data_IF_604578057435
#
_entry.id   IF_604578057435
#
_cell.length_a   1.000
_cell.length_b   1.000
_cell.length_c   1.000
_cell.angle_alpha   90.00
_cell.angle_beta   90.00
_cell.angle_gamma   90.00
#
_symmetry.space_group_name_H-M   'P 1'
#
loop_
_entity.id
_entity.type
_entity.pdbx_description
1 polymer ?
#
# COMPACT_ATOMS: atom_id res chain seq x y z
N UNK A 1 36.18 -3.40 15.02
CA UNK A 1 35.10 -3.44 14.24
C UNK A 1 33.79 -2.87 14.79
N UNK A 2 33.59 -1.58 14.76
CA UNK A 2 32.10 -0.70 15.07
C UNK A 2 31.46 -1.60 14.99
N UNK A 3 30.37 -2.39 15.36
CA UNK A 3 29.33 -2.90 15.22
C UNK A 3 28.07 -1.69 14.58
N UNK A 4 28.08 -2.11 13.59
CA UNK A 4 27.06 -1.61 12.98
C UNK A 4 25.58 -1.51 13.76
N UNK A 5 25.06 -0.88 14.21
CA UNK A 5 23.88 -0.55 15.57
C UNK A 5 23.54 0.22 15.72
N UNK A 6 22.42 0.42 15.31
CA UNK A 6 21.04 1.58 15.80
C UNK A 6 20.20 0.91 16.87
N UNK A 7 19.29 2.02 17.70
CA UNK A 7 18.92 1.68 19.08
C UNK A 7 17.30 2.33 18.23
N UNK A 8 16.73 1.07 18.73
CA UNK A 8 15.17 1.66 19.37
C UNK A 8 14.79 1.30 20.40
N UNK A 9 13.95 2.95 20.97
CA UNK A 9 13.97 2.82 22.00
C UNK A 9 14.92 2.86 22.94
N UNK A 10 16.22 3.47 22.77
CA UNK A 10 17.04 3.18 23.55
C UNK A 10 17.63 1.42 23.69
N UNK A 11 17.02 0.80 22.62
CA UNK A 11 17.78 -0.69 22.76
C UNK A 11 18.59 -0.94 21.74
N UNK A 12 19.38 -1.81 21.47
CA UNK A 12 20.47 -1.53 20.22
C UNK A 12 20.46 -2.76 19.63
N UNK A 13 20.41 -2.91 18.47
CA UNK A 13 19.77 -4.20 17.33
C UNK A 13 20.88 -3.48 16.05
N UNK A 14 21.17 -4.83 15.88
CA UNK A 14 22.17 -4.76 14.76
C UNK A 14 21.14 -4.08 13.67
N UNK A 15 22.06 -3.60 12.57
CA UNK A 15 21.92 -3.01 11.27
C UNK A 15 22.50 -3.94 10.09
N UNK A 16 21.40 -4.53 9.21
CA UNK A 16 21.82 -4.89 8.18
C UNK A 16 22.38 -3.36 6.70
N UNK A 17 23.54 -3.83 6.02
CA UNK A 17 23.82 -2.49 5.12
C UNK A 17 22.79 -2.49 4.31
N UNK A 18 22.63 -1.06 3.65
CA UNK A 18 21.82 -0.64 2.92
C UNK A 18 20.29 -1.05 3.25
N UNK A 19 19.78 -1.39 4.43
CA UNK A 19 18.57 -1.88 4.32
C UNK A 19 17.74 0.04 5.00
N UNK A 20 15.89 0.12 4.94
CA UNK A 20 15.31 1.32 5.22
C UNK A 20 15.19 1.15 6.86
N UNK A 21 14.98 2.15 7.21
CA UNK A 21 14.11 2.09 8.77
C UNK A 21 12.97 1.17 8.76
N UNK A 22 12.14 1.31 7.90
CA UNK A 22 11.32 0.30 7.93
C UNK A 22 11.91 -0.99 7.94
N UNK A 23 12.20 -1.43 6.73
CA UNK A 23 13.44 -2.92 6.26
C UNK A 23 13.54 -3.49 8.40
N UNK A 24 14.63 -2.28 8.72
CA UNK A 24 14.89 -2.92 10.06
C UNK A 24 14.00 -3.37 11.17
N UNK A 25 12.88 -2.44 11.21
CA UNK A 25 11.83 -2.42 11.95
C UNK A 25 10.60 -3.57 11.60
N UNK A 26 10.46 -3.81 10.85
CA UNK A 26 9.80 -5.34 9.97
C UNK A 26 10.70 -6.27 10.52
N UNK A 27 12.01 -6.35 10.28
CA UNK A 27 12.85 -7.48 10.85
C UNK A 27 12.74 -7.73 12.06
N UNK A 28 12.74 -6.77 13.07
CA UNK A 28 13.31 -7.00 14.24
C UNK A 28 11.50 -7.21 15.28
N UNK A 29 10.73 -6.80 14.65
CA UNK A 29 9.64 -6.60 15.41
C UNK A 29 7.84 -7.14 14.60
N UNK A 30 8.13 -7.55 13.12
CA UNK A 30 7.37 -7.75 12.07
C UNK A 30 6.65 -6.82 11.14
N UNK A 31 6.10 -7.36 10.34
CA UNK A 31 5.28 -6.65 9.41
C UNK A 31 4.61 -5.33 9.81
N UNK A 32 4.21 -5.43 10.80
CA UNK A 32 2.72 -5.03 10.92
C UNK A 32 3.29 -3.57 12.20
N UNK A 33 4.65 -3.63 12.77
CA UNK A 33 5.06 -2.62 13.83
C UNK A 33 5.27 -1.05 13.30
N UNK A 34 5.20 -0.54 12.11
CA UNK A 34 5.09 0.57 11.63
C UNK A 34 3.75 0.38 10.73
N UNK A 35 2.99 1.47 10.73
CA UNK A 35 1.94 0.87 8.99
C UNK A 35 2.47 2.06 8.35
N UNK A 36 1.71 1.52 7.07
CA UNK A 36 2.21 1.79 6.08
C UNK A 36 0.38 1.99 5.02
N UNK A 37 0.70 2.85 3.65
CA UNK A 37 -0.51 2.77 3.11
C UNK A 37 0.46 3.25 1.46
N UNK A 38 1.76 3.62 1.25
CA UNK A 38 2.13 4.01 -0.24
C UNK A 38 3.23 2.16 -0.07
N UNK A 39 3.92 1.76 0.73
CA UNK A 39 5.27 1.26 0.87
C UNK A 39 4.09 -0.17 0.63
N UNK A 40 4.44 -1.11 -0.59
CA UNK A 40 4.26 -2.52 -1.43
C UNK A 40 5.15 -3.10 -1.40
N UNK A 41 4.83 -4.13 -1.30
CA UNK A 41 5.69 -5.66 -1.39
C UNK A 41 6.40 -5.59 -3.00
N UNK A 42 8.20 -5.66 -3.35
CA UNK A 42 7.95 -6.02 -4.58
C UNK A 42 7.56 -4.18 -5.54
N UNK A 43 7.22 -3.01 -4.99
CA UNK A 43 7.65 -2.00 -5.34
C UNK A 43 8.22 -0.92 -4.44
N UNK A 44 9.38 0.27 -5.13
CA UNK A 44 10.46 0.50 -5.08
C UNK A 44 10.10 1.58 -4.02
N UNK A 45 10.91 1.70 -2.60
CA UNK A 45 10.13 2.90 -1.69
C UNK A 45 10.02 4.67 -2.22
N UNK A 46 8.61 4.86 -1.58
CA UNK A 46 8.17 6.06 -2.77
C UNK A 46 8.19 7.53 -1.58
N UNK A 47 7.86 7.38 -0.16
CA UNK A 47 7.20 7.88 0.61
C UNK A 47 6.28 8.91 0.50
N UNK A 48 5.61 8.84 -0.07
CA UNK A 48 4.49 9.65 -0.07
C UNK A 48 3.22 9.63 0.32
N UNK A 49 2.81 8.76 1.14
CA UNK A 49 2.07 8.94 2.27
C UNK A 49 2.21 9.56 3.81
N UNK A 50 3.47 9.54 3.65
CA UNK A 50 3.83 9.43 5.11
C UNK A 50 3.23 8.88 6.38
N UNK A 51 2.54 7.51 6.25
CA UNK A 51 1.99 7.16 7.77
C UNK A 51 3.29 6.29 7.87
N UNK A 52 4.52 6.07 7.65
CA UNK A 52 5.40 5.11 8.17
C UNK A 52 6.50 6.39 9.01
N UNK A 53 6.04 7.64 9.28
CA UNK A 53 6.87 8.20 10.09
C UNK A 53 7.53 7.68 10.79
N UNK A 54 8.90 7.77 11.26
CA UNK A 54 9.14 7.69 12.50
C UNK A 54 10.08 9.45 12.57
N UNK A 55 10.18 9.07 14.10
CA UNK A 55 11.50 10.09 15.08
C UNK A 55 12.54 9.56 15.04
N UNK A 56 14.02 10.38 14.15
CA UNK A 56 15.32 9.97 14.54
C UNK A 56 16.22 11.05 14.89
N UNK A 57 17.08 10.21 16.13
CA UNK A 57 17.82 11.54 16.55
C UNK A 57 19.37 10.67 16.00
N UNK A 58 20.53 11.35 15.40
CA UNK A 58 21.77 11.02 15.01
C UNK A 58 23.03 10.49 16.05
N UNK A 59 22.29 10.85 17.34
CA UNK A 59 23.30 10.79 18.59
C UNK A 59 21.64 10.63 19.96
N UNK A 60 22.85 10.23 20.96
CA UNK A 60 21.74 9.99 22.22
C UNK A 60 21.74 11.48 22.84
N UNK A 61 19.88 11.69 22.76
CA UNK A 61 19.72 12.93 23.41
C UNK A 61 19.54 13.77 22.29
N UNK A 62 20.24 13.43 21.03
CA UNK A 62 20.25 14.64 19.95
C UNK A 62 18.69 14.99 19.71
N UNK A 63 18.80 16.03 18.46
CA UNK A 63 17.56 16.71 18.05
C UNK A 63 16.64 15.62 17.46
N UNK A 64 15.58 15.62 17.28
CA UNK A 64 14.98 14.50 16.97
C UNK A 64 14.11 14.84 15.83
N UNK A 65 14.33 14.53 14.81
CA UNK A 65 13.70 14.55 13.16
C UNK A 65 12.68 13.91 13.10
N UNK A 66 11.28 13.77 12.12
CA UNK A 66 10.74 12.84 11.89
C UNK A 66 10.52 12.43 10.53
N UNK A 67 10.87 11.35 9.70
CA UNK A 67 11.20 10.95 8.94
C UNK A 67 10.37 9.71 8.19
N UNK A 68 10.71 9.60 6.80
CA UNK A 68 9.30 8.75 6.20
C UNK A 68 10.74 7.26 6.61
N UNK A 69 10.13 6.37 7.27
CA UNK A 69 10.82 4.99 7.32
C UNK A 69 11.07 4.23 6.57
N UNK A 70 10.05 4.05 5.53
CA UNK A 70 10.34 3.39 3.94
C UNK A 70 11.02 3.69 3.41
N UNK A 71 11.65 5.19 3.16
CA UNK A 71 12.77 5.59 1.97
C UNK A 71 13.95 6.01 3.12
N UNK A 72 14.25 5.98 4.54
CA UNK A 72 15.29 6.90 5.18
C UNK A 72 16.04 5.54 5.67
N UNK A 73 17.23 5.57 4.53
CA UNK A 73 18.50 4.62 5.22
C UNK A 73 18.48 4.25 6.58
N UNK A 74 18.70 3.32 7.56
CA UNK A 74 19.12 2.90 8.91
C UNK A 74 20.85 3.47 8.96
N UNK A 75 20.82 4.13 9.80
CA UNK A 75 22.46 4.73 10.15
C UNK A 75 22.83 3.96 12.09
N UNK A 76 23.96 3.93 11.86
CA UNK A 76 24.85 3.21 12.57
C UNK A 76 24.88 4.61 13.79
N UNK A 77 24.46 4.36 15.00
CA UNK A 77 24.36 5.01 16.19
C UNK A 77 23.43 5.82 16.07
N UNK A 78 22.34 5.80 15.44
CA UNK A 78 21.25 6.12 15.34
C UNK A 78 20.06 6.07 16.17
N UNK A 79 19.19 6.90 17.01
CA UNK A 79 18.03 6.39 17.85
C UNK A 79 17.04 6.50 17.00
N UNK A 80 16.31 5.30 16.99
CA UNK A 80 14.81 5.69 16.12
C UNK A 80 13.55 5.31 17.31
N UNK A 81 12.80 6.51 17.32
CA UNK A 81 11.59 6.31 17.82
C UNK A 81 10.15 6.09 17.36
N UNK A 82 9.80 4.53 17.03
CA UNK A 82 8.30 4.66 16.29
C UNK A 82 7.37 4.75 16.51
N UNK A 83 7.27 4.90 18.25
CA UNK A 83 5.80 4.88 18.43
C UNK A 83 5.75 6.22 19.75
N UNK A 84 6.53 7.34 19.50
CA UNK A 84 6.55 8.09 20.00
C UNK A 84 5.14 8.85 20.10
N UNK A 85 4.68 9.63 21.28
CA UNK A 85 3.55 10.49 21.50
C UNK A 85 3.07 11.59 19.95
N UNK A 86 4.12 12.25 19.67
CA UNK A 86 4.31 12.90 18.40
C UNK A 86 4.04 12.51 17.29
N UNK A 87 4.76 11.55 16.75
CA UNK A 87 4.52 10.11 15.95
C UNK A 87 3.07 9.62 15.49
N UNK A 88 2.92 8.97 17.08
CA UNK A 88 1.50 8.50 16.97
C UNK A 88 0.26 9.91 16.59
N UNK A 89 0.31 11.13 17.19
CA UNK A 89 -0.58 12.11 16.79
C UNK A 89 -0.31 12.11 15.18
N UNK A 90 1.20 12.36 15.10
CA UNK A 90 1.12 13.17 13.51
C UNK A 90 0.45 11.80 12.36
N UNK A 91 0.61 10.56 12.38
CA UNK A 91 -0.29 9.49 11.89
C UNK A 91 -1.34 9.46 11.92
N UNK A 92 -2.01 9.43 13.00
CA UNK A 92 -3.62 9.57 13.65
C UNK A 92 -3.83 11.31 12.52
N UNK A 93 -3.34 12.03 12.53
CA UNK A 93 -3.99 13.13 11.63
C UNK A 93 -3.88 13.13 10.12
N UNK A 94 -2.82 12.39 9.44
CA UNK A 94 -2.47 12.12 7.98
C UNK A 94 -3.56 11.29 7.70
N UNK A 95 -3.90 10.21 8.25
CA UNK A 95 -4.74 9.27 8.09
C UNK A 95 -6.36 10.02 8.24
N UNK A 96 -6.51 10.71 9.66
CA UNK A 96 -7.80 11.51 9.01
C UNK A 96 -7.83 12.47 8.10
N UNK A 97 -6.51 13.25 7.47
CA UNK A 97 -7.01 13.59 6.63
C UNK A 97 -7.55 12.80 4.58
N UNK A 98 -6.92 11.95 5.01
CA UNK A 98 -6.64 11.16 3.72
C UNK A 98 -8.56 10.81 3.76
N UNK A 99 -9.13 10.27 5.60
CA UNK A 99 -10.59 9.86 5.07
C UNK A 99 -11.67 11.14 5.28
N UNK A 100 -11.20 12.02 4.90
CA UNK A 100 -11.67 13.44 4.63
C UNK A 100 -12.24 13.40 3.47
N UNK A 101 -11.05 12.86 2.45
CA UNK A 101 -11.47 12.74 0.55
C UNK A 101 -11.90 11.01 -0.01
N UNK A 102 -12.47 10.33 1.13
CA UNK A 102 -12.64 8.96 1.47
C UNK A 102 -14.20 8.42 1.42
N UNK A 103 -15.14 7.87 0.51
CA UNK A 103 -16.12 7.26 1.13
C UNK A 103 -16.25 6.53 2.37
N UNK A 104 -17.11 6.75 3.61
CA UNK A 104 -16.67 6.59 4.93
C UNK A 104 -17.86 5.59 5.18
N UNK A 105 -18.28 4.50 3.95
CA UNK A 105 -19.14 4.00 3.82
C UNK A 105 -19.00 1.73 4.05
N UNK A 106 -18.02 1.96 4.82
CA UNK A 106 -16.92 0.77 5.15
C UNK A 106 -17.54 -0.61 5.19
N UNK A 107 -18.64 -0.60 5.61
CA UNK A 107 -20.02 -1.34 5.88
C UNK A 107 -20.25 -2.31 5.04
N UNK A 108 -20.70 -1.37 3.89
CA UNK A 108 -21.20 -1.52 2.48
C UNK A 108 -19.73 -1.93 1.29
N UNK A 109 -19.04 -1.43 1.97
CA UNK A 109 -17.88 -1.59 0.60
C UNK A 109 -17.62 -2.96 0.19
N UNK A 110 -17.25 -3.41 -0.47
CA UNK A 110 -16.76 -4.71 -1.29
C UNK A 110 -15.27 -5.14 -0.46
N UNK A 111 -14.95 -4.69 -0.20
CA UNK A 111 -13.10 -4.55 0.73
C UNK A 111 -13.39 -4.76 2.08
N UNK A 112 -14.80 -4.26 2.58
CA UNK A 112 -15.21 -4.22 4.31
C UNK A 112 -14.08 -5.58 4.63
N UNK A 113 -13.35 -5.36 5.61
CA UNK A 113 -12.37 -6.64 6.87
C UNK A 113 -11.32 -6.82 5.73
N UNK A 114 -11.04 -6.44 4.77
CA UNK A 114 -9.71 -6.43 3.08
C UNK A 114 -9.56 -5.23 2.82
N UNK A 115 -9.33 -4.12 3.53
CA UNK A 115 -9.04 -3.10 3.06
C UNK A 115 -7.66 -2.40 3.73
N UNK A 116 -6.61 -1.94 3.54
CA UNK A 116 -5.34 -1.50 4.25
C UNK A 116 -5.70 -0.43 4.71
N UNK A 117 -6.85 0.64 4.44
CA UNK A 117 -6.84 1.83 5.25
C UNK A 117 -7.21 1.88 6.29
N UNK A 118 -8.50 1.10 6.26
CA UNK A 118 -9.17 0.50 7.39
C UNK A 118 -8.79 -0.23 8.64
N UNK A 119 -7.73 -1.23 8.13
CA UNK A 119 -6.47 -1.53 9.16
C UNK A 119 -5.86 -0.72 9.89
N UNK A 120 -4.99 0.63 8.92
CA UNK A 120 -4.63 1.38 9.49
C UNK A 120 -5.42 2.45 9.82
N UNK A 121 -6.54 2.89 9.77
CA UNK A 121 -7.55 4.12 10.54
C UNK A 121 -7.68 3.36 11.99
N UNK A 122 -7.74 2.22 12.19
CA UNK A 122 -8.18 1.17 13.58
C UNK A 122 -6.73 1.45 14.14
N UNK A 123 -5.79 1.02 13.10
CA UNK A 123 -4.45 0.85 14.22
C UNK A 123 -3.79 2.52 15.03
N UNK A 124 -4.63 3.03 14.05
CA UNK A 124 -4.00 4.69 14.57
C UNK A 124 -4.66 5.46 15.25
N UNK A 125 -6.12 4.61 15.86
CA UNK A 125 -7.00 4.99 16.34
C UNK A 125 -7.94 6.43 15.60
N UNK A 126 -7.90 6.38 14.85
CA UNK A 126 -9.25 7.12 14.18
C UNK A 126 -10.66 6.67 14.27
N UNK A 127 -11.42 7.34 14.87
CA UNK A 127 -12.57 7.07 15.69
C UNK A 127 -13.51 7.89 14.44
N UNK A 128 -13.55 9.68 14.64
CA UNK A 128 -14.27 10.56 14.37
C UNK A 128 -13.20 11.02 13.10
N UNK A 129 -13.74 11.90 11.78
CA UNK A 129 -13.12 12.81 11.00
C UNK A 129 -13.29 13.84 11.41
N UNK A 130 -12.07 14.95 11.97
CA UNK A 130 -12.57 16.67 12.28
C UNK A 130 -12.32 17.49 11.45
N UNK A 131 -11.81 16.86 10.47
CA UNK A 131 -11.72 17.79 8.88
C UNK A 131 -12.83 18.08 8.32
N UNK A 132 -13.07 19.06 7.65
CA UNK A 132 -14.40 19.01 6.42
C UNK A 132 -14.21 17.98 5.65
N UNK A 133 -15.53 17.35 5.27
CA UNK A 133 -15.56 17.03 3.84
C UNK A 133 -14.73 17.32 2.70
N UNK A 134 -13.44 16.26 1.91
CA UNK A 134 -13.00 16.75 0.68
C UNK A 134 -13.96 16.41 -0.53
N UNK A 135 -13.54 17.11 -1.75
CA UNK A 135 -14.50 17.37 -3.15
C UNK A 135 -13.31 16.82 -4.05
N UNK A 136 -12.44 16.10 -3.72
CA UNK A 136 -11.47 15.94 -5.05
C UNK A 136 -11.96 14.43 -5.86
N UNK A 137 -11.79 13.80 -4.78
CA UNK A 137 -11.74 12.06 -5.05
C UNK A 137 -13.56 11.46 -4.77
N UNK A 138 -14.39 12.30 -3.99
CA UNK A 138 -15.46 11.56 -3.69
C UNK A 138 -16.79 12.06 -4.60
N UNK A 139 -16.35 13.15 -5.67
CA UNK A 139 -17.06 13.17 -7.01
C UNK A 139 -16.48 12.29 -8.07
N UNK A 140 -15.51 12.06 -8.04
CA UNK A 140 -14.87 11.34 -9.05
C UNK A 140 -15.90 9.99 -9.84
N UNK A 141 -16.37 10.04 -11.15
CA UNK A 141 -17.10 8.50 -11.51
C UNK A 141 -16.65 7.37 -11.68
N UNK A 142 -16.89 6.59 -11.44
CA UNK A 142 -16.66 4.74 -11.90
C UNK A 142 -16.47 5.10 -13.35
N UNK A 143 -15.31 3.74 -13.69
CA UNK A 143 -14.98 3.32 -14.75
C UNK A 143 -15.30 2.10 -14.82
N UNK A 144 -15.76 1.24 -15.42
CA UNK A 144 -16.61 0.22 -16.04
C UNK A 144 -16.28 -0.32 -16.85
N UNK A 145 -15.15 0.12 -18.45
CA UNK A 145 -15.38 0.49 -19.54
C UNK A 145 -14.07 -0.90 -19.78
N UNK A 146 -13.22 -1.40 -18.77
CA UNK A 146 -12.72 -2.39 -18.98
C UNK A 146 -12.88 -4.03 -18.45
N UNK A 147 -12.49 -5.11 -19.38
CA UNK A 147 -13.10 -6.03 -19.28
C UNK A 147 -12.68 -7.03 -17.87
N UNK A 148 -12.19 -6.50 -17.64
CA UNK A 148 -11.46 -7.67 -16.21
C UNK A 148 -10.92 -6.53 -15.26
N UNK A 149 -11.51 -5.25 -15.15
CA UNK A 149 -11.31 -4.63 -13.89
C UNK A 149 -12.22 -3.35 -13.87
N UNK A 150 -12.51 -2.74 -12.41
CA UNK A 150 -12.74 -1.59 -12.58
C UNK A 150 -12.18 -0.31 -11.93
N UNK A 151 -12.21 0.73 -12.03
CA UNK A 151 -12.14 1.60 -11.50
C UNK A 151 -12.86 2.60 -10.72
N UNK A 152 -13.01 2.57 -9.61
CA UNK A 152 -13.52 3.66 -8.27
C UNK A 152 -12.49 4.59 -7.78
N UNK A 153 -12.59 5.95 -8.58
CA UNK A 153 -11.48 6.53 -8.04
C UNK A 153 -11.84 7.77 -6.94
N UNK A 154 -13.20 7.54 -6.21
CA UNK A 154 -13.64 8.23 -5.20
C UNK A 154 -13.03 7.50 -3.81
N UNK A 155 -12.48 6.23 -4.36
CA UNK A 155 -11.60 5.24 -2.75
C UNK A 155 -10.40 5.20 -3.21
N UNK A 156 -10.00 6.26 -3.80
CA UNK A 156 -8.11 7.19 -4.15
C UNK A 156 -7.97 7.26 -3.37
N UNK A 157 -6.71 7.09 -2.26
CA UNK A 157 -5.75 7.46 -1.72
C UNK A 157 -4.26 8.23 -2.19
N UNK A 158 -4.44 8.46 -3.61
CA UNK A 158 -3.20 8.78 -3.52
C UNK A 158 -2.01 7.86 -3.28
N UNK A 159 -2.01 6.91 -3.00
CA UNK A 159 -0.74 6.15 -2.55
C UNK A 159 0.36 5.76 -3.53
N UNK A 160 -0.05 6.04 -5.09
CA UNK A 160 0.88 5.73 -6.06
C UNK A 160 1.39 3.89 -6.47
N UNK A 161 0.59 3.38 -5.25
CA UNK A 161 1.01 1.83 -5.83
C UNK A 161 0.74 1.80 -7.33
N UNK A 162 -0.35 2.13 -7.82
CA UNK A 162 -0.96 1.37 -8.97
C UNK A 162 -0.11 2.00 -10.18
N UNK A 163 0.34 3.46 -10.03
CA UNK A 163 1.24 4.10 -10.95
C UNK A 163 2.42 3.38 -11.09
N UNK A 164 2.93 3.08 -9.91
CA UNK A 164 4.48 2.13 -9.49
C UNK A 164 4.25 0.95 -10.42
N UNK A 165 2.97 0.45 -9.96
CA UNK A 165 3.03 -0.86 -10.52
C UNK A 165 3.19 -1.12 -12.01
N UNK A 166 2.22 0.13 -12.44
CA UNK A 166 2.01 -0.05 -14.13
C UNK A 166 3.66 0.59 -14.74
N UNK A 167 4.45 1.17 -14.13
CA UNK A 167 5.86 1.25 -14.24
C UNK A 167 6.38 0.15 -14.20
N UNK A 168 6.97 0.25 -12.81
CA UNK A 168 7.94 -0.73 -12.19
C UNK A 168 8.12 -2.46 -12.48
N UNK A 169 6.64 -2.89 -12.33
CA UNK A 169 6.53 -4.25 -12.68
C UNK A 169 6.22 -4.25 -14.33
N UNK A 170 5.36 -3.78 -14.83
CA UNK A 170 4.86 -3.93 -16.12
C UNK A 170 5.68 -3.32 -17.27
N UNK A 171 6.16 -1.96 -17.03
CA UNK A 171 6.71 -0.68 -17.54
C UNK A 171 5.63 -0.29 -19.01
N UNK A 172 4.54 -0.57 -19.11
CA UNK A 172 3.60 0.35 -19.83
C UNK A 172 3.36 1.65 -19.63
N UNK A 173 3.64 2.27 -18.64
CA UNK A 173 2.88 3.82 -18.29
C UNK A 173 1.77 4.36 -18.34
N UNK A 174 1.15 3.52 -18.48
CA UNK A 174 -0.49 4.07 -18.81
C UNK A 174 -1.19 4.60 -17.52
N UNK A 175 -0.51 4.34 -16.36
CA UNK A 175 -1.55 5.13 -14.97
C UNK A 175 -0.02 6.58 -14.86
N UNK A 176 -1.01 7.31 -14.80
CA UNK A 176 0.03 8.75 -14.13
C UNK A 176 -0.35 9.29 -13.38
N UNK A 177 -0.45 10.40 -12.32
CA UNK A 177 -0.81 11.66 -11.60
C UNK A 177 -1.14 12.79 -12.72
N UNK A 178 -2.19 13.59 -12.58
CA UNK A 178 -3.14 14.83 -13.10
C UNK A 178 -3.23 15.51 -11.79
N UNK A 179 -2.86 17.03 -12.24
CA UNK A 179 -3.66 18.24 -10.58
C UNK A 179 -2.34 18.51 -10.28
N UNK A 180 -2.57 18.95 -9.07
CA UNK A 180 -1.45 19.02 -7.79
C UNK A 180 -2.11 19.44 -6.81
N UNK A 181 -1.78 19.21 -5.82
CA UNK A 181 -2.08 19.40 -4.05
C UNK A 181 -3.33 18.68 -3.66
N UNK A 182 -4.57 19.72 -3.13
CA UNK A 182 -5.61 19.00 -3.01
C UNK A 182 -6.14 18.46 -4.61
N UNK A 183 -5.98 18.86 -5.29
CA UNK A 183 -6.73 18.61 -6.58
C UNK A 183 -5.83 17.17 -7.68
N UNK A 184 -4.55 16.33 -7.04
CA UNK A 184 -4.11 15.31 -7.25
C UNK A 184 -4.75 14.57 -7.68
N UNK A 185 -4.80 13.60 -8.75
CA UNK A 185 -5.65 12.14 -8.97
C UNK A 185 -4.57 11.61 -10.12
N UNK A 186 -5.08 10.43 -10.08
CA UNK A 186 -4.77 9.19 -10.63
C UNK A 186 -5.60 9.42 -12.37
N UNK A 187 -4.41 8.84 -13.41
CA UNK A 187 -5.56 9.43 -14.96
C UNK A 187 -5.03 8.31 -15.27
N UNK A 188 -5.88 7.69 -16.38
CA UNK A 188 -4.77 7.03 -17.41
C UNK A 188 -4.94 7.44 -19.29
N UNK A 189 -3.72 7.32 -18.94
CA UNK A 189 -3.17 8.16 -20.39
C UNK A 189 -3.73 8.99 -20.64
N UNK A 190 -4.42 9.81 -21.55
CA UNK A 190 -4.85 11.58 -21.67
C UNK A 190 -6.05 11.66 -20.74
N UNK A 191 -6.17 11.10 -19.58
CA UNK A 191 -7.05 11.39 -18.82
C UNK A 191 -8.61 10.63 -19.35
N UNK A 192 -8.46 9.53 -20.10
CA UNK A 192 -9.11 8.85 -20.63
C UNK A 192 -9.98 7.76 -19.54
N UNK A 193 -10.98 6.70 -20.24
CA UNK A 193 -11.42 5.81 -19.51
C UNK A 193 -10.33 4.58 -20.20
N UNK A 194 -10.45 3.02 -19.27
CA UNK A 194 -9.58 2.12 -19.39
C UNK A 194 -9.07 1.33 -20.73
N UNK A 195 -10.88 1.60 -21.29
CA UNK A 195 -10.94 0.65 -22.40
C UNK A 195 -10.49 1.98 -24.01
N UNK A 196 -9.95 3.05 -23.91
CA UNK A 196 -9.75 4.36 -24.09
C UNK A 196 -7.41 3.95 -24.48
N UNK A 197 -7.63 3.77 -23.15
CA UNK A 197 -6.00 3.99 -22.77
C UNK A 197 -5.07 2.68 -23.43
N UNK A 198 -4.02 2.98 -23.24
CA UNK A 198 -3.23 1.62 -24.08
C UNK A 198 -2.83 0.61 -22.95
N UNK A 199 -3.78 0.56 -22.21
CA UNK A 199 -3.72 -0.31 -20.86
C UNK A 199 -3.56 -1.77 -21.51
N UNK A 200 -2.50 -2.94 -21.32
CA UNK A 200 -2.50 -4.11 -21.89
C UNK A 200 -3.04 -5.57 -21.21
N UNK A 201 -4.02 -4.43 -19.54
CA UNK A 201 -4.88 -5.76 -18.93
C UNK A 201 -4.15 -6.80 -17.97
N UNK A 202 -2.72 -6.13 -17.40
CA UNK A 202 -1.58 -7.32 -16.68
C UNK A 202 -2.64 -7.44 -15.44
N UNK A 203 -3.64 -6.48 -14.91
CA UNK A 203 -3.90 -5.96 -13.56
C UNK A 203 -3.05 -5.70 -12.15
N UNK A 204 -1.40 -5.41 -12.48
CA UNK A 204 -0.49 -5.09 -11.47
C UNK A 204 -1.14 -4.18 -10.48
N UNK A 205 -2.45 -3.06 -11.17
CA UNK A 205 -2.33 -2.35 -10.81
C UNK A 205 -3.21 -2.33 -9.58
N UNK A 206 -4.59 -3.21 -10.32
CA UNK A 206 -5.90 -3.90 -9.37
C UNK A 206 -5.16 -4.66 -8.09
N UNK A 207 -4.38 -5.88 -8.17
CA UNK A 207 -3.69 -6.09 -6.78
C UNK A 207 -2.61 -5.52 -5.94
N UNK A 208 -2.05 -4.26 -6.45
CA UNK A 208 -1.33 -2.87 -5.99
C UNK A 208 -2.56 -2.32 -5.09
N UNK A 209 -3.54 -2.19 -5.59
CA UNK A 209 -4.35 -0.99 -4.42
C UNK A 209 -4.84 -1.49 -2.85
N UNK A 210 -4.40 -0.78 -2.51
CA UNK A 210 -4.63 -0.82 -0.78
C UNK A 210 -6.11 -0.72 -0.18
N UNK A 211 -7.10 -0.03 -1.39
CA UNK A 211 -8.49 0.86 -1.15
C UNK A 211 -9.68 0.02 -2.00
N UNK A 212 -9.22 -0.59 -2.95
CA UNK A 212 -10.37 -1.44 -4.47
C UNK A 212 -10.62 0.04 -5.12
N UNK A 213 -9.74 1.18 -5.39
CA UNK A 213 -9.97 1.86 -6.09
C UNK A 213 -9.93 1.70 -7.37
N UNK A 214 -8.60 0.79 -7.98
CA UNK A 214 -8.88 -0.30 -8.52
C UNK A 214 -9.11 -1.80 -8.28
N UNK A 215 -10.09 -2.05 -8.80
CA UNK A 215 -10.29 -4.26 -9.12
C UNK A 215 -10.53 -4.84 -9.78
N UNK A 216 -10.09 -5.97 -9.51
CA UNK A 216 -10.34 -7.31 -9.86
C UNK A 216 -12.19 -7.22 -10.15
N UNK A 217 -12.80 -7.45 -11.56
CA UNK A 217 -14.10 -7.67 -11.51
C UNK A 217 -14.78 -9.28 -10.75
N UNK A 218 -13.83 -10.16 -10.75
CA UNK A 218 -14.37 -11.64 -10.66
C UNK A 218 -13.49 -11.94 -9.10
N UNK A 219 -12.73 -10.90 -8.56
CA UNK A 219 -12.43 -11.41 -7.36
C UNK A 219 -13.46 -10.58 -6.43
N UNK A 220 -14.09 -11.97 -5.27
CA UNK A 220 -14.08 -11.74 -4.19
C UNK A 220 -13.76 -11.05 -3.06
N UNK A 221 -13.49 -9.77 -2.74
CA UNK A 221 -12.46 -9.30 -1.78
C UNK A 221 -13.37 -9.65 -0.07
N UNK A 222 -14.28 -9.14 -0.12
CA UNK A 222 -14.73 -9.60 1.16
C UNK A 222 -15.47 -11.13 2.09
N UNK A 223 -14.69 -11.82 1.85
CA UNK A 223 -14.49 -12.89 2.58
C UNK A 223 -13.75 -13.58 3.81
N UNK A 224 -14.36 -13.92 5.08
CA UNK A 224 -13.78 -14.58 5.77
C UNK A 224 -14.02 -15.59 5.63
N UNK A 225 -12.56 -16.73 6.14
CA UNK A 225 -12.60 -18.22 6.26
C UNK A 225 -12.66 -18.58 5.34
N UNK A 226 -11.45 -18.41 4.54
CA UNK A 226 -11.38 -18.69 2.94
C UNK A 226 -10.21 -20.00 3.65
N UNK A 227 -10.56 -20.78 2.32
CA UNK A 227 -9.20 -22.05 2.11
C UNK A 227 -8.38 -21.86 1.27
N UNK A 228 -7.17 -21.29 1.59
CA UNK A 228 -5.90 -21.00 0.89
C UNK A 228 -5.34 -22.71 0.58
N UNK A 229 -5.06 -22.44 -0.95
CA UNK A 229 -4.32 -23.74 -1.46
C UNK A 229 -3.23 -22.80 -2.39
N UNK A 230 -2.18 -23.36 -2.61
CA UNK A 230 -1.08 -22.90 -3.53
C UNK A 230 -0.73 -23.72 -4.60
N UNK A 231 -0.63 -22.97 -5.68
CA UNK A 231 -0.23 -23.92 -7.11
C UNK A 231 0.73 -23.07 -8.19
N UNK A 232 0.46 -23.68 -8.94
CA UNK A 232 1.45 -22.96 -10.33
C UNK A 232 0.46 -23.18 -11.27
N UNK A 233 0.85 -22.03 -11.91
CA UNK A 233 0.21 -21.29 -13.39
C UNK A 233 0.54 -22.26 -14.36
N UNK A 234 -0.88 -22.99 -14.99
CA UNK A 234 -0.18 -23.94 -16.19
C UNK A 234 -0.60 -22.85 -17.49
N UNK A 235 -0.51 -21.83 -17.85
CA UNK A 235 -0.41 -21.36 -18.78
C UNK A 235 0.74 -21.08 -19.89
N UNK A 236 1.85 -20.73 -19.44
CA UNK A 236 3.45 -20.75 -19.62
C UNK A 236 4.20 -21.14 -19.01
N UNK A 237 5.61 -20.52 -19.50
CA UNK A 237 6.73 -21.57 -18.95
C UNK A 237 7.06 -20.28 -18.18
N UNK A 238 6.62 -19.40 -17.48
CA UNK A 238 7.16 -18.68 -16.15
C UNK A 238 6.86 -19.17 -14.66
N UNK A 239 5.53 -20.08 -15.15
CA UNK A 239 5.40 -21.06 -13.75
C UNK A 239 5.52 -20.09 -12.87
N UNK A 240 4.32 -19.39 -13.15
CA UNK A 240 4.19 -18.26 -11.48
C UNK A 240 3.40 -19.16 -10.40
N UNK A 241 3.49 -18.75 -8.93
CA UNK A 241 2.50 -19.48 -7.86
C UNK A 241 1.64 -18.32 -7.67
N UNK A 242 0.47 -19.24 -7.29
CA UNK A 242 -1.11 -18.89 -7.33
C UNK A 242 -1.62 -19.31 -5.98
N UNK A 243 -2.13 -18.35 -4.84
CA UNK A 243 -2.89 -18.99 -4.00
C UNK A 243 -4.35 -18.49 -3.84
N UNK A 244 -5.36 -19.90 -4.48
CA UNK A 244 -6.15 -20.31 -4.83
C UNK A 244 -6.97 -20.16 -3.35
N UNK A 245 -8.06 -19.48 -3.09
CA UNK A 245 -8.99 -19.32 -2.02
C UNK A 245 -9.90 -19.64 -2.53
N UNK A 246 -10.64 -20.50 -1.75
CA UNK A 246 -11.89 -21.32 -2.56
C UNK A 246 -12.83 -21.09 -0.84
N UNK A 247 -14.10 -21.37 -0.93
CA UNK A 247 -15.90 -21.31 0.36
C UNK A 247 -16.16 -22.33 -0.82
N UNK A 248 -16.88 -23.11 0.45
CA UNK A 248 -18.11 -24.23 -0.53
C UNK A 248 -17.57 -24.75 -1.64
N UNK A 249 -16.88 -24.98 -1.76
CA UNK A 249 -16.11 -26.06 -3.33
C UNK A 249 -16.00 -25.02 -4.18
N UNK A 250 -16.16 -23.52 -4.41
CA UNK A 250 -16.29 -22.80 -5.01
C UNK A 250 -14.80 -21.83 -5.12
N UNK A 251 -14.12 -21.28 -6.20
CA UNK A 251 -12.65 -20.01 -6.31
C UNK A 251 -13.64 -19.01 -5.85
N UNK A 252 -12.91 -18.69 -4.91
CA UNK A 252 -13.41 -17.10 -4.73
C UNK A 252 -12.53 -15.76 -4.80
N UNK A 253 -11.06 -15.64 -4.96
CA UNK A 253 -10.15 -15.05 -5.87
C UNK A 253 -8.80 -15.96 -5.99
N UNK A 254 -8.02 -15.66 -6.79
CA UNK A 254 -6.84 -15.97 -7.03
C UNK A 254 -5.94 -14.84 -7.10
N UNK A 255 -4.50 -15.18 -6.32
CA UNK A 255 -3.78 -14.05 -6.28
C UNK A 255 -2.38 -14.76 -6.04
N UNK A 256 -1.40 -13.75 -6.18
CA UNK A 256 0.10 -14.30 -6.37
C UNK A 256 0.39 -13.97 -4.88
N UNK A 257 1.18 -14.92 -4.18
CA UNK A 257 1.92 -14.46 -2.86
C UNK A 257 3.14 -14.00 -3.39
N UNK A 258 2.98 -12.95 -2.45
CA UNK A 258 4.14 -11.88 -2.31
C UNK A 258 5.65 -12.55 -2.38
N UNK A 259 5.95 -13.42 -1.64
CA UNK A 259 7.08 -14.59 -1.07
C UNK A 259 7.24 -15.73 -2.22
N UNK A 260 6.61 -15.21 -3.97
CA UNK A 260 6.97 -16.38 -4.68
C UNK A 260 7.86 -15.52 -5.69
N UNK A 261 9.20 -16.89 -5.66
CA UNK A 261 10.17 -16.22 -6.38
C UNK A 261 9.73 -15.62 -7.81
N UNK A 262 9.12 -16.85 -8.41
CA UNK A 262 9.04 -16.53 -9.66
C UNK A 262 7.96 -15.28 -10.31
N UNK A 263 6.92 -14.95 -9.37
CA UNK A 263 6.08 -13.82 -10.04
C UNK A 263 6.21 -12.56 -8.99
N UNK A 264 6.78 -12.81 -7.54
CA UNK A 264 6.58 -11.86 -6.52
C UNK A 264 5.64 -10.75 -6.14
N UNK A 265 4.61 -11.66 -6.32
CA UNK A 265 3.29 -10.91 -5.85
C UNK A 265 2.07 -10.31 -7.07
N UNK A 266 2.53 -10.81 -8.36
CA UNK A 266 1.89 -10.54 -9.32
C UNK A 266 1.48 -11.49 -10.22
N UNK A 267 0.10 -11.46 -11.02
CA UNK A 267 0.02 -12.09 -12.09
C UNK A 267 -0.51 -11.01 -12.93
N UNK A 268 -0.64 -12.45 -14.48
CA UNK A 268 -1.59 -11.50 -15.72
C UNK A 268 -2.87 -11.28 -15.10
N UNK A 269 -4.06 -10.95 -15.08
CA UNK A 269 -5.55 -11.04 -15.51
C UNK A 269 -5.79 -12.15 -16.52
#
# INVERSE_FOLDING_TARGET
MSKNIAYIDNKPYEINEGETILAFLKRNFGKDYVPTLCDAPNLDPFGSCRVCSVDVALKENGPVKSQASCHTPVMAGSYIFPHSERIQKLRKNIVELVLTDHPLDCLTCEVNNNCELQTVAAKVGVRDVRYPEGKNHLDRKKDLSHAYMTSDFSKCINCFRCVRACDEVQGEFVLSMAGRGFDAHIIKGLDTTFEKSDCVSCGACAQACPTSAISDIFESKSVANLNKTRTVCTYCGVGCNLEVASQGGKVKSIQAPVEAEANQGHTCL
#
